data_IF_195404978029
#
_entry.id   IF_195404978029
#
_cell.length_a   1.000
_cell.length_b   1.000
_cell.length_c   1.000
_cell.angle_alpha   90.00
_cell.angle_beta   90.00
_cell.angle_gamma   90.00
#
_symmetry.space_group_name_H-M   'P 1'
#
loop_
_entity.id
_entity.type
_entity.pdbx_description
1 polymer ?
#
# COMPACT_ATOMS: atom_id res chain seq x y z
N UNK A 1 10.53 -5.97 -12.27
CA UNK A 1 10.59 -4.88 -11.13
C UNK A 1 11.10 -3.87 -11.32
N UNK A 2 10.68 -2.83 -10.38
CA UNK A 2 11.39 -1.43 -10.42
C UNK A 2 12.27 -1.27 -9.06
N UNK A 3 12.50 -2.28 -8.38
CA UNK A 3 13.78 -2.09 -7.27
C UNK A 3 14.55 -1.89 -8.08
N UNK A 4 15.48 -2.67 -8.59
CA UNK A 4 16.61 -2.38 -9.57
C UNK A 4 17.03 -0.48 -9.76
N UNK A 5 16.43 0.01 -9.81
CA UNK A 5 16.37 1.28 -10.38
C UNK A 5 16.74 2.28 -9.53
N UNK A 6 16.21 1.98 -7.86
CA UNK A 6 16.01 2.17 -6.34
C UNK A 6 17.14 2.10 -6.15
N UNK A 7 18.21 1.02 -6.43
CA UNK A 7 19.57 0.58 -5.48
C UNK A 7 20.49 1.26 -6.27
N UNK A 8 20.04 1.49 -7.80
CA UNK A 8 21.19 2.35 -8.91
C UNK A 8 21.16 3.57 -8.43
N UNK A 9 20.51 4.43 -8.33
CA UNK A 9 19.69 5.44 -7.94
C UNK A 9 20.22 6.14 -6.08
N UNK A 10 20.36 4.63 -5.32
CA UNK A 10 20.41 5.39 -3.57
C UNK A 10 21.63 6.33 -3.69
N UNK A 11 22.52 6.13 -3.81
CA UNK A 11 23.56 7.20 -3.36
C UNK A 11 22.97 8.83 -3.69
N UNK A 12 22.75 8.56 -4.91
CA UNK A 12 22.46 10.20 -5.54
C UNK A 12 21.37 11.06 -5.06
N UNK A 13 20.05 9.78 -4.04
CA UNK A 13 18.82 9.90 -4.04
C UNK A 13 18.93 10.74 -2.15
N UNK A 14 20.15 9.66 -1.69
CA UNK A 14 20.80 10.03 -0.21
C UNK A 14 21.07 11.35 -0.12
N UNK A 15 21.77 11.38 -0.64
CA UNK A 15 22.66 12.66 -1.15
C UNK A 15 21.77 14.00 -1.82
N UNK A 16 21.29 13.73 -2.35
CA UNK A 16 20.60 15.46 -2.93
C UNK A 16 19.07 15.13 -1.99
N UNK A 17 18.60 14.55 -1.36
CA UNK A 17 17.39 14.72 -0.33
C UNK A 17 17.64 14.92 1.35
N UNK A 18 18.99 14.56 1.60
CA UNK A 18 19.91 14.54 2.61
C UNK A 18 18.96 13.87 3.96
N UNK A 19 18.03 12.96 3.64
CA UNK A 19 17.99 11.70 4.17
C UNK A 19 18.66 11.65 5.15
N UNK A 20 18.09 10.57 6.43
CA UNK A 20 18.88 9.51 7.21
C UNK A 20 18.37 8.53 7.45
N UNK A 21 19.54 7.52 7.78
CA UNK A 21 19.01 6.03 7.59
C UNK A 21 18.19 6.08 9.30
N UNK A 22 17.38 5.49 9.52
CA UNK A 22 16.19 4.45 8.73
C UNK A 22 14.95 5.55 7.49
N UNK A 23 15.02 5.20 6.36
CA UNK A 23 14.35 6.08 5.16
C UNK A 23 13.97 5.25 3.82
N UNK A 24 13.24 5.72 3.08
CA UNK A 24 12.72 4.73 2.30
C UNK A 24 12.67 5.89 0.85
N UNK A 25 12.96 4.80 -0.13
CA UNK A 25 12.76 5.39 -1.54
C UNK A 25 11.47 4.25 -2.23
N UNK A 26 10.45 4.95 -2.71
CA UNK A 26 8.94 4.09 -3.50
C UNK A 26 8.87 4.52 -4.62
N UNK A 27 8.86 3.12 -5.62
CA UNK A 27 8.81 4.03 -6.91
C UNK A 27 6.85 2.60 -7.50
N UNK A 28 6.57 3.59 -8.28
CA UNK A 28 5.15 2.83 -8.69
C UNK A 28 5.73 3.08 -10.38
N UNK A 29 5.35 1.51 -11.20
CA UNK A 29 5.74 1.65 -12.44
C UNK A 29 5.33 0.17 -13.05
N UNK A 30 5.74 0.39 -14.33
CA UNK A 30 5.51 -0.73 -15.32
C UNK A 30 6.72 -1.98 -15.10
N UNK A 31 6.16 -3.44 -15.05
CA UNK A 31 7.32 -4.46 -14.83
C UNK A 31 6.75 -5.34 -16.03
N UNK A 32 8.06 -6.38 -16.17
CA UNK A 32 7.70 -6.92 -17.72
C UNK A 32 8.40 -8.36 -16.86
N UNK A 33 7.19 -9.71 -17.46
CA UNK A 33 7.93 -10.82 -16.85
C UNK A 33 7.33 -11.77 -18.40
N UNK A 34 8.14 -12.66 -19.09
CA UNK A 34 7.76 -13.20 -20.07
C UNK A 34 7.36 -14.32 -19.14
N UNK A 35 5.83 -14.32 -19.32
CA UNK A 35 5.15 -15.24 -18.37
C UNK A 35 5.04 -16.35 -19.41
N UNK A 36 4.85 -17.49 -19.43
CA UNK A 36 4.55 -18.62 -20.11
C UNK A 36 3.26 -18.80 -20.42
N UNK A 37 2.59 -18.46 -19.67
CA UNK A 37 0.64 -18.95 -19.88
C UNK A 37 0.32 -17.40 -18.90
N UNK A 38 -0.28 -16.72 -19.33
CA UNK A 38 -1.06 -15.77 -19.09
C UNK A 38 -2.51 -16.26 -18.51
N UNK A 39 -2.99 -16.06 -17.52
CA UNK A 39 -4.58 -16.42 -17.07
C UNK A 39 -5.08 -15.50 -16.21
N UNK A 40 -6.32 -15.76 -16.01
CA UNK A 40 -6.99 -15.45 -14.50
C UNK A 40 -7.24 -13.63 -14.80
N UNK A 41 -7.20 -13.27 -15.91
CA UNK A 41 -7.53 -11.76 -16.35
C UNK A 41 -6.04 -10.92 -16.20
N UNK A 42 -6.26 -10.00 -15.48
CA UNK A 42 -5.11 -9.07 -14.86
C UNK A 42 -4.17 -9.94 -13.80
N UNK A 43 -4.71 -10.88 -13.41
CA UNK A 43 -3.87 -11.72 -12.34
C UNK A 43 -1.88 -11.96 -12.71
N UNK A 44 -2.25 -12.64 -13.78
CA UNK A 44 -0.94 -13.03 -14.78
C UNK A 44 -0.88 -13.10 -15.88
N UNK A 45 0.06 -11.23 -16.38
CA UNK A 45 0.04 -10.76 -16.88
C UNK A 45 1.26 -10.75 -17.71
N UNK A 46 1.93 -10.10 -18.60
CA UNK A 46 3.31 -10.38 -19.14
C UNK A 46 3.88 -8.88 -18.90
N UNK A 47 3.07 -7.81 -18.50
CA UNK A 47 3.52 -6.44 -18.38
C UNK A 47 2.25 -5.79 -17.10
N UNK A 48 2.86 -5.63 -16.04
CA UNK A 48 1.81 -5.30 -15.07
C UNK A 48 2.45 -3.70 -14.67
N UNK A 49 1.63 -2.99 -14.06
CA UNK A 49 2.40 -2.57 -12.63
C UNK A 49 2.33 -2.77 -11.47
N UNK A 50 3.55 -2.06 -10.57
CA UNK A 50 4.24 -2.60 -9.29
C UNK A 50 4.07 -1.70 -8.69
N UNK A 51 3.98 -1.27 -7.48
CA UNK A 51 4.08 -0.15 -5.97
C UNK A 51 5.54 -1.17 -5.30
N UNK A 52 6.74 -0.44 -5.26
CA UNK A 52 7.51 -1.22 -4.62
C UNK A 52 8.28 -0.03 -3.78
N UNK A 53 8.90 -0.39 -2.54
CA UNK A 53 9.03 0.39 -1.54
C UNK A 53 10.53 -0.22 -0.98
N UNK A 54 11.53 0.58 -1.08
CA UNK A 54 12.88 -0.04 -0.18
C UNK A 54 13.28 0.74 0.48
N UNK A 55 12.85 0.03 2.10
CA UNK A 55 13.43 0.60 3.53
C UNK A 55 14.12 0.38 3.82
N UNK A 56 15.20 1.35 3.84
CA UNK A 56 16.47 1.45 4.27
C UNK A 56 17.14 1.49 5.71
N UNK A 57 16.96 0.54 6.50
CA UNK A 57 17.43 0.65 7.44
C UNK A 57 18.77 0.53 8.22
N UNK A 58 19.44 0.66 9.25
CA UNK A 58 20.97 0.25 10.16
C UNK A 58 20.25 -1.23 10.37
N UNK A 59 21.79 -1.96 9.90
CA UNK A 59 22.28 -2.81 10.87
C UNK A 59 22.13 -2.88 12.42
N UNK A 60 21.96 -4.20 12.45
CA UNK A 60 21.60 -4.26 13.94
C UNK A 60 23.01 -3.97 15.11
N UNK A 61 23.99 -4.17 14.59
CA UNK A 61 25.15 -4.03 15.02
C UNK A 61 25.31 -2.35 15.17
N UNK A 62 24.65 -1.60 14.75
CA UNK A 62 24.79 -0.04 14.61
C UNK A 62 23.29 0.43 15.33
N UNK A 63 22.22 -0.06 15.13
CA UNK A 63 21.03 -0.33 16.02
C UNK A 63 21.75 -0.38 17.68
N UNK A 64 22.36 -1.56 18.12
CA UNK A 64 22.82 -2.04 19.27
C UNK A 64 23.82 -0.80 19.59
N UNK A 65 24.55 -0.71 18.35
CA UNK A 65 25.85 0.22 19.01
C UNK A 65 24.96 1.87 19.57
N UNK A 66 24.14 2.55 19.13
CA UNK A 66 23.34 3.27 19.08
C UNK A 66 22.44 3.53 20.62
N UNK A 67 22.05 2.84 20.24
CA UNK A 67 20.70 2.64 21.43
C UNK A 67 20.98 1.69 22.69
N UNK A 68 22.17 0.64 22.70
CA UNK A 68 22.61 -0.25 23.65
C UNK A 68 21.72 -1.18 23.78
N UNK A 69 20.75 -1.83 22.60
CA UNK A 69 20.24 -2.73 22.71
C UNK A 69 19.64 -2.84 20.95
N UNK A 70 18.53 -3.80 21.00
CA UNK A 70 18.05 -4.48 19.37
C UNK A 70 16.60 -4.71 20.03
N UNK A 71 15.53 -4.53 20.08
CA UNK A 71 14.26 -4.79 20.74
C UNK A 71 13.97 -5.97 19.98
N UNK A 72 13.31 -7.09 21.08
CA UNK A 72 13.35 -8.43 20.58
C UNK A 72 11.75 -8.35 19.86
N UNK A 73 11.68 -9.38 18.97
CA UNK A 73 10.81 -9.64 18.06
C UNK A 73 8.94 -9.51 19.24
N UNK A 74 9.13 -10.08 20.87
CA UNK A 74 8.00 -10.25 21.75
C UNK A 74 7.89 -8.52 22.14
N UNK A 75 8.67 -8.00 22.35
CA UNK A 75 8.61 -6.65 22.28
C UNK A 75 7.63 -5.39 21.40
N UNK A 76 7.46 -6.13 20.09
CA UNK A 76 7.13 -5.55 19.31
C UNK A 76 5.62 -5.91 18.82
N UNK A 77 4.60 -5.08 19.09
CA UNK A 77 3.22 -5.04 19.42
C UNK A 77 3.33 -4.58 17.81
N UNK A 78 2.50 -6.09 16.85
CA UNK A 78 2.18 -5.96 15.66
C UNK A 78 0.51 -5.30 14.95
N UNK A 79 0.08 -5.11 15.89
CA UNK A 79 -1.26 -4.23 15.60
C UNK A 79 -1.53 -2.82 16.49
N UNK A 80 -0.01 -2.44 16.88
CA UNK A 80 0.19 -1.37 17.85
C UNK A 80 1.52 -0.83 17.87
N UNK A 81 2.14 -0.86 16.51
CA UNK A 81 3.34 -0.49 16.86
C UNK A 81 4.07 0.49 17.83
N UNK A 82 5.10 0.80 18.70
CA UNK A 82 5.53 1.73 19.32
C UNK A 82 5.93 2.76 18.14
N UNK A 83 6.14 4.29 19.04
CA UNK A 83 6.71 5.01 18.23
C UNK A 83 8.10 5.30 18.00
N UNK A 84 8.70 5.34 19.46
CA UNK A 84 9.87 4.72 19.80
C UNK A 84 10.70 3.30 18.98
N UNK A 85 11.47 3.73 17.80
CA UNK A 85 11.97 3.01 16.75
C UNK A 85 13.64 3.05 17.16
N UNK A 86 14.47 3.65 17.87
CA UNK A 86 15.21 3.64 18.24
C UNK A 86 15.98 1.91 18.65
N UNK A 87 15.54 1.28 19.10
CA UNK A 87 16.03 0.28 19.01
C UNK A 87 15.44 -0.71 18.40
N UNK A 88 14.53 -0.44 16.92
CA UNK A 88 14.68 -1.51 16.39
C UNK A 88 15.45 -1.91 15.23
N UNK A 89 15.46 -2.81 15.58
CA UNK A 89 16.50 -3.95 13.89
C UNK A 89 15.54 -4.41 12.90
N UNK A 90 15.91 -5.04 11.96
CA UNK A 90 15.32 -5.49 11.21
C UNK A 90 14.31 -6.46 11.67
N UNK A 91 13.95 -7.13 12.25
CA UNK A 91 12.67 -7.59 12.94
C UNK A 91 11.51 -7.02 12.96
N UNK A 92 11.90 -6.13 13.73
CA UNK A 92 10.96 -4.56 14.34
C UNK A 92 10.16 -4.31 12.83
N UNK A 93 11.81 -3.51 11.83
CA UNK A 93 11.04 -2.89 10.66
C UNK A 93 10.12 -3.71 9.83
N UNK A 94 10.36 -5.12 9.55
CA UNK A 94 10.06 -5.98 8.76
C UNK A 94 8.40 -6.17 9.64
N UNK A 95 8.27 -6.91 10.61
CA UNK A 95 6.98 -6.86 11.13
C UNK A 95 6.48 -5.30 11.21
N UNK A 96 7.20 -4.18 11.58
CA UNK A 96 6.37 -2.66 11.28
C UNK A 96 5.52 -2.75 9.68
N UNK A 97 6.43 -2.80 8.94
CA UNK A 97 6.20 -2.52 7.26
C UNK A 97 4.59 -3.58 7.13
N UNK A 98 4.94 -5.51 8.02
CA UNK A 98 3.90 -6.10 7.65
C UNK A 98 2.74 -5.27 8.02
N UNK A 99 2.11 -5.12 9.23
CA UNK A 99 1.55 -3.95 9.39
C UNK A 99 0.98 -3.02 9.09
N UNK A 100 1.50 -2.26 8.58
CA UNK A 100 1.41 -0.85 8.30
C UNK A 100 0.45 -0.98 6.68
N UNK A 101 1.13 -2.65 5.70
CA UNK A 101 0.71 -2.89 4.61
C UNK A 101 -0.88 -3.61 4.97
N UNK A 102 -0.92 -4.47 6.05
CA UNK A 102 -2.50 -4.56 6.48
C UNK A 102 -3.32 -3.55 6.64
N UNK A 103 -2.92 -3.06 7.48
CA UNK A 103 -3.66 -1.61 7.41
C UNK A 103 -4.06 -0.84 6.06
N UNK A 104 -3.13 -0.31 5.53
CA UNK A 104 -3.54 0.05 4.36
C UNK A 104 -4.59 -0.72 3.04
N UNK A 105 -4.35 -2.50 2.97
CA UNK A 105 -5.44 -3.12 2.34
C UNK A 105 -6.83 -3.13 2.83
N UNK A 106 -6.77 -2.79 4.53
CA UNK A 106 -8.17 -2.67 4.70
C UNK A 106 -9.00 -1.14 4.56
N UNK A 107 -7.88 -0.16 4.99
CA UNK A 107 -8.30 1.19 4.29
C UNK A 107 -9.17 1.59 2.95
N UNK A 108 -8.43 0.07 1.99
CA UNK A 108 -8.73 0.27 0.28
C UNK A 108 -9.90 0.03 0.36
N UNK A 109 -10.47 -1.15 1.55
CA UNK A 109 -12.16 -1.60 1.46
C UNK A 109 -11.68 -3.23 0.98
N UNK A 110 -10.53 -4.19 1.72
CA UNK A 110 -10.00 -5.30 1.48
C UNK A 110 -10.45 -5.57 3.18
N UNK A 111 -11.63 -6.34 2.97
CA UNK A 111 -11.94 -6.73 4.57
C UNK A 111 -11.01 -8.03 4.62
N UNK A 112 -10.57 -7.69 6.20
CA UNK A 112 -9.40 -9.09 7.01
C UNK A 112 -10.00 -10.14 6.72
N UNK A 113 -11.12 -10.78 6.54
CA UNK A 113 -11.53 -12.00 6.38
C UNK A 113 -11.41 -12.25 4.72
N UNK A 114 -10.69 -11.77 4.07
CA UNK A 114 -10.29 -11.83 2.71
C UNK A 114 -9.14 -11.99 2.61
N UNK A 115 -8.35 -11.39 3.41
CA UNK A 115 -6.77 -11.66 3.79
C UNK A 115 -6.39 -13.00 3.96
N UNK A 116 -4.96 -13.21 3.86
CA UNK A 116 -4.61 -13.87 4.62
C UNK A 116 -3.10 -13.65 5.06
N UNK A 117 -2.52 -13.89 5.97
CA UNK A 117 -0.63 -13.40 6.05
C UNK A 117 -0.13 -14.56 6.45
N UNK A 118 0.79 -14.91 5.14
CA UNK A 118 1.72 -15.75 5.05
C UNK A 118 3.21 -15.49 5.03
N UNK A 119 3.38 -16.46 6.48
CA UNK A 119 4.82 -15.96 6.61
C UNK A 119 5.68 -17.24 6.11
N UNK A 120 6.39 -17.08 4.84
CA UNK A 120 7.33 -18.41 4.03
C UNK A 120 8.51 -18.92 4.90
N UNK A 121 8.52 -20.09 4.39
CA UNK A 121 9.02 -21.12 5.03
C UNK A 121 10.08 -21.08 4.65
N UNK A 122 11.46 -21.26 5.24
CA UNK A 122 13.04 -21.14 5.51
C UNK A 122 13.40 -21.64 3.72
N UNK A 123 12.64 -22.83 3.15
CA UNK A 123 12.75 -23.11 1.94
C UNK A 123 11.72 -22.70 0.67
N UNK A 124 11.58 -22.06 1.22
CA UNK A 124 10.51 -20.56 0.29
C UNK A 124 11.18 -19.50 0.00
N UNK A 125 12.19 -19.07 1.21
CA UNK A 125 12.74 -17.72 0.84
C UNK A 125 13.80 -17.73 -0.41
N UNK A 126 13.82 -16.64 -0.93
CA UNK A 126 14.68 -15.80 -1.70
C UNK A 126 16.23 -16.27 -1.12
N UNK A 127 17.27 -16.25 -2.01
CA UNK A 127 18.14 -16.78 -1.44
C UNK A 127 19.27 -15.26 -0.62
N UNK A 128 18.43 -14.17 -0.92
CA UNK A 128 18.90 -12.90 -0.35
C UNK A 128 17.95 -12.87 1.10
N UNK A 129 16.90 -13.11 1.40
CA UNK A 129 15.84 -12.66 1.96
C UNK A 129 16.29 -13.06 3.30
N UNK A 130 15.61 -12.63 4.54
CA UNK A 130 16.21 -13.60 6.10
C UNK A 130 14.83 -13.55 6.94
N UNK A 131 13.83 -12.67 6.10
CA UNK A 131 12.00 -13.18 6.46
C UNK A 131 11.47 -12.91 5.13
N UNK A 132 10.17 -13.18 4.50
CA UNK A 132 9.10 -12.74 3.63
C UNK A 132 7.76 -12.82 4.16
N UNK A 133 6.94 -12.18 4.01
CA UNK A 133 5.14 -12.39 4.29
C UNK A 133 4.91 -11.98 3.36
N UNK A 134 3.51 -12.83 2.73
CA UNK A 134 2.64 -12.58 1.84
C UNK A 134 1.35 -12.50 2.11
N UNK A 135 1.67 -11.11 1.85
CA UNK A 135 -0.46 -10.57 1.67
C UNK A 135 -0.93 -11.20 0.48
N UNK A 136 -2.06 -12.67 0.94
CA UNK A 136 -2.74 -13.21 0.30
C UNK A 136 -4.02 -12.30 0.07
N UNK A 137 -4.75 -12.84 -1.02
CA UNK A 137 -6.07 -12.04 -1.33
C UNK A 137 -7.19 -13.50 -1.85
N UNK A 138 -8.16 -14.11 -0.58
CA UNK A 138 -8.75 -14.98 -1.34
C UNK A 138 -9.60 -15.19 -2.70
N UNK A 139 -9.15 -14.82 -4.32
CA UNK A 139 -9.70 -14.72 -5.07
C UNK A 139 -10.67 -16.02 -5.60
N UNK A 140 -11.84 -15.81 -6.18
CA UNK A 140 -13.06 -16.30 -6.48
C UNK A 140 -12.29 -17.83 -7.28
N UNK A 141 -11.21 -17.69 -8.21
CA UNK A 141 -10.57 -18.41 -9.04
C UNK A 141 -9.46 -19.35 -8.07
N UNK A 142 -9.32 -18.62 -7.16
CA UNK A 142 -7.52 -20.09 -6.11
C UNK A 142 -7.92 -20.98 -5.79
N UNK A 143 -6.81 -21.53 -5.43
CA UNK A 143 -7.32 -22.56 -4.97
C UNK A 143 -7.98 -22.69 -3.50
N UNK A 144 -8.39 -23.86 -3.20
CA UNK A 144 -9.22 -24.09 -2.10
C UNK A 144 -8.59 -25.73 -1.39
N UNK A 145 -8.67 -25.25 0.34
CA UNK A 145 -8.04 -26.36 1.25
C UNK A 145 -9.03 -27.65 1.40
N UNK A 146 -8.75 -28.31 2.15
CA UNK A 146 -9.79 -29.42 2.09
C UNK A 146 -10.84 -29.04 3.46
N UNK A 147 -11.01 -28.23 4.17
CA UNK A 147 -12.56 -27.54 4.17
C UNK A 147 -12.87 -26.48 3.14
N UNK A 148 -12.76 -26.52 1.87
CA UNK A 148 -13.31 -26.10 0.76
C UNK A 148 -13.08 -24.17 0.78
N UNK A 149 -12.16 -24.20 1.95
CA UNK A 149 -11.80 -22.30 1.79
C UNK A 149 -10.54 -22.35 1.13
N UNK A 150 -10.61 -20.52 0.41
CA UNK A 150 -9.84 -20.47 -0.68
C UNK A 150 -8.40 -20.17 0.24
N UNK A 151 -7.51 -20.40 -0.42
CA UNK A 151 -5.88 -20.67 0.69
C UNK A 151 -5.42 -19.20 -0.14
N UNK A 152 -6.19 -18.19 -0.93
CA UNK A 152 -5.24 -17.08 -1.05
C UNK A 152 -4.38 -16.85 -2.10
N UNK A 153 -4.11 -16.09 -2.93
CA UNK A 153 -2.85 -15.68 -3.90
C UNK A 153 -2.43 -14.13 -3.63
N UNK A 154 -1.02 -14.28 -3.58
CA UNK A 154 -0.09 -13.40 -3.15
C UNK A 154 -0.88 -11.94 -4.16
N UNK A 155 -1.05 -10.62 -3.18
CA UNK A 155 -1.35 -9.46 -3.76
C UNK A 155 0.42 -8.92 -3.47
N UNK A 156 0.76 -8.72 -2.43
CA UNK A 156 1.85 -8.31 -2.15
C UNK A 156 3.29 -9.18 -1.12
N UNK A 157 4.05 -9.03 -1.62
CA UNK A 157 5.36 -10.01 -0.26
C UNK A 157 6.19 -8.68 -0.07
N UNK A 158 6.59 -8.74 1.74
CA UNK A 158 7.03 -7.78 2.26
C UNK A 158 8.27 -8.39 2.76
N UNK A 159 9.76 -8.44 2.08
CA UNK A 159 10.73 -8.89 2.27
C UNK A 159 11.54 -8.26 3.08
N UNK A 160 12.65 -9.18 4.23
CA UNK A 160 13.48 -8.53 4.44
C UNK A 160 14.65 -8.90 3.87
N UNK A 161 15.48 -8.26 3.15
CA UNK A 161 16.58 -8.28 2.08
C UNK A 161 18.13 -7.90 2.73
N UNK A 162 18.04 -7.80 3.35
CA UNK A 162 19.38 -7.71 4.38
C UNK A 162 20.34 -6.34 3.44
N UNK A 163 21.66 -6.38 3.39
CA UNK A 163 21.70 -5.53 2.75
C UNK A 163 22.92 -6.19 1.33
N UNK A 164 22.20 -7.34 0.48
CA UNK A 164 22.40 -7.96 -0.27
C UNK A 164 21.99 -7.33 -1.84
N UNK A 165 21.45 -6.72 -2.16
CA UNK A 165 21.17 -5.85 -3.38
C UNK A 165 22.19 -4.62 -3.60
N UNK A 166 22.82 -3.56 -2.27
CA UNK A 166 23.64 -2.23 -2.66
C UNK A 166 24.71 -3.31 -2.59
N UNK A 167 25.25 -4.50 -1.55
CA UNK A 167 26.16 -5.33 -1.46
C UNK A 167 26.81 -5.44 -3.28
N UNK A 168 25.44 -6.29 -3.93
CA UNK A 168 26.06 -6.55 -4.91
C UNK A 168 26.32 -5.29 -6.15
N UNK A 169 25.37 -4.55 -5.97
CA UNK A 169 26.05 -3.05 -7.03
C UNK A 169 26.69 -2.62 -6.85
N UNK A 170 27.15 -2.27 -5.42
CA UNK A 170 28.88 -1.57 -4.58
C UNK A 170 29.71 -2.87 -5.49
N UNK A 171 29.86 -3.84 -5.54
CA UNK A 171 30.69 -5.02 -5.54
C UNK A 171 30.99 -4.88 -7.09
N UNK A 172 29.91 -5.33 -8.35
CA UNK A 172 29.96 -4.88 -9.43
C UNK A 172 30.38 -3.34 -10.05
N UNK A 173 29.66 -2.33 -9.79
CA UNK A 173 30.14 -1.08 -10.48
C UNK A 173 31.34 -0.11 -9.50
N UNK A 174 31.95 -1.16 -8.20
CA UNK A 174 33.04 -0.49 -7.80
C UNK A 174 32.84 0.99 -6.92
N UNK A 175 31.36 1.34 -6.93
CA UNK A 175 31.32 2.62 -6.70
C UNK A 175 30.67 1.98 -4.80
N UNK A 176 31.25 2.85 -3.73
CA UNK A 176 30.68 2.69 -2.61
C UNK A 176 29.01 3.08 -2.58
N UNK A 177 28.10 2.11 -2.00
CA UNK A 177 27.04 2.51 -1.36
C UNK A 177 26.85 1.82 -0.17
N UNK A 178 27.74 2.39 0.74
CA UNK A 178 27.61 2.73 2.13
C UNK A 178 27.28 4.27 2.55
N UNK A 179 26.81 4.15 3.68
CA UNK A 179 26.44 5.39 4.28
C UNK A 179 27.69 5.71 5.59
N UNK A 180 26.71 7.13 5.63
CA UNK A 180 27.88 7.84 7.26
C UNK A 180 27.10 7.72 7.83
N UNK A 181 26.96 8.00 8.80
CA UNK A 181 26.22 7.71 10.23
C UNK A 181 27.06 8.50 11.61
N UNK A 182 26.95 9.84 11.41
CA UNK A 182 27.02 10.58 12.69
C UNK A 182 26.78 10.33 13.67
N UNK A 183 25.46 9.58 14.18
CA UNK A 183 25.04 8.67 15.92
C UNK A 183 25.65 7.57 16.22
N UNK A 184 25.97 7.22 14.55
CA UNK A 184 27.15 4.93 14.97
C UNK A 184 28.53 5.32 15.29
N UNK A 185 29.16 7.04 14.36
CA UNK A 185 30.51 6.87 14.95
C UNK A 185 30.28 7.71 16.37
N UNK A 186 29.85 8.34 17.02
CA UNK A 186 30.43 9.02 17.99
C UNK A 186 29.47 7.96 19.18
N UNK A 187 28.44 6.99 18.85
CA UNK A 187 28.31 5.70 20.09
C UNK A 187 29.54 5.01 19.83
N UNK A 188 30.14 4.54 18.73
CA UNK A 188 31.32 3.71 18.77
C UNK A 188 32.41 4.20 19.87
N UNK A 189 32.68 5.63 19.73
CA UNK A 189 33.46 5.99 20.60
C UNK A 189 33.78 6.32 21.51
N UNK A 190 32.32 6.19 22.33
CA UNK A 190 31.56 5.93 23.73
C UNK A 190 31.92 4.27 24.23
N UNK A 191 31.49 3.22 23.36
CA UNK A 191 31.53 2.31 23.47
C UNK A 191 32.50 1.41 24.55
N UNK A 192 32.43 0.67 25.89
CA UNK A 192 33.41 -0.02 26.31
C UNK A 192 34.15 -1.10 24.87
N UNK A 193 35.23 -1.01 25.18
CA UNK A 193 36.35 -2.26 24.48
C UNK A 193 35.46 -3.19 24.43
N UNK A 194 35.18 -4.31 25.17
CA UNK A 194 34.85 -5.29 24.86
C UNK A 194 33.72 -5.31 23.97
N UNK A 195 32.43 -4.76 24.21
CA UNK A 195 31.77 -4.27 23.52
C UNK A 195 31.84 -4.06 21.86
N UNK A 196 32.76 -3.28 22.05
CA UNK A 196 33.23 -2.85 20.83
C UNK A 196 33.95 -3.82 20.09
N UNK A 197 34.28 -4.76 20.27
CA UNK A 197 35.23 -6.04 19.48
C UNK A 197 34.16 -7.17 19.79
N UNK A 198 33.02 -6.92 20.07
CA UNK A 198 32.24 -8.12 20.07
C UNK A 198 31.02 -7.84 18.66
N UNK A 199 30.87 -6.15 19.33
CA UNK A 199 29.73 -5.68 17.53
C UNK A 199 30.48 -5.90 16.24
N UNK A 200 32.03 -5.34 16.24
CA UNK A 200 32.57 -5.55 15.43
C UNK A 200 32.97 -6.87 14.57
N UNK A 201 33.06 -7.92 15.52
CA UNK A 201 33.48 -9.31 15.00
C UNK A 201 31.80 -9.93 14.28
N UNK A 202 30.63 -9.44 15.07
CA UNK A 202 29.52 -9.53 14.80
C UNK A 202 29.22 -9.15 13.23
N UNK A 203 29.80 -8.08 13.19
CA UNK A 203 29.45 -7.19 11.70
C UNK A 203 30.47 -7.81 10.75
N UNK A 204 31.38 -8.10 10.87
CA UNK A 204 32.61 -9.07 9.75
C UNK A 204 32.05 -10.50 9.91
N UNK A 205 31.88 -10.90 11.19
CA UNK A 205 31.02 -12.49 10.72
C UNK A 205 29.65 -12.64 9.48
N UNK A 206 28.75 -11.82 10.08
CA UNK A 206 27.98 -11.30 8.85
C UNK A 206 28.32 -11.11 7.49
N UNK A 207 29.03 -10.02 7.45
CA UNK A 207 29.72 -9.67 6.06
C UNK A 207 30.48 -10.76 5.35
N UNK A 208 31.22 -11.12 5.93
CA UNK A 208 32.02 -12.70 5.70
C UNK A 208 30.78 -13.45 4.82
N UNK A 209 29.54 -13.83 5.69
CA UNK A 209 28.91 -15.11 5.17
C UNK A 209 28.22 -14.41 4.17
N UNK A 210 27.63 -13.29 4.21
CA UNK A 210 26.90 -12.87 3.41
C UNK A 210 27.73 -12.77 1.71
N UNK A 211 28.83 -12.12 1.89
CA UNK A 211 29.41 -12.32 0.67
C UNK A 211 30.42 -14.17 0.35
N UNK A 212 30.53 -14.67 0.72
CA UNK A 212 30.67 -16.34 0.42
C UNK A 212 29.04 -16.95 0.07
N UNK A 213 27.96 -16.39 0.49
CA UNK A 213 26.06 -16.79 0.28
C UNK A 213 26.93 -16.04 -1.27
N UNK A 214 26.77 -14.62 -1.90
CA UNK A 214 26.84 -14.52 -3.06
C UNK A 214 28.24 -14.97 -3.91
N UNK A 215 28.41 -15.85 -3.40
CA UNK A 215 29.56 -16.58 -4.37
C UNK A 215 30.84 -15.78 -4.41
N UNK A 216 31.19 -15.40 -3.59
CA UNK A 216 32.73 -14.54 -3.36
C UNK A 216 33.97 -15.72 -2.95
N UNK A 217 34.62 -16.15 -3.60
CA UNK A 217 36.24 -16.47 -3.21
C UNK A 217 36.11 -16.51 -1.91
N UNK A 218 36.48 -17.56 -0.65
CA UNK A 218 36.41 -16.96 0.71
C UNK A 218 37.64 -16.19 1.23
N UNK A 219 39.07 -16.30 0.94
CA UNK A 219 39.60 -15.24 1.19
C UNK A 219 39.77 -14.02 0.70
N UNK A 220 39.09 -14.07 -0.25
CA UNK A 220 38.92 -12.17 -0.49
C UNK A 220 37.68 -12.22 0.01
N UNK A 221 36.34 -12.77 0.07
CA UNK A 221 35.59 -12.52 1.29
C UNK A 221 35.73 -12.16 2.72
N UNK A 222 36.79 -12.62 3.13
CA UNK A 222 37.10 -12.63 4.53
C UNK A 222 38.16 -11.10 4.65
N UNK A 223 39.07 -10.77 3.21
CA UNK A 223 39.10 -9.44 3.41
C UNK A 223 38.27 -8.58 3.00
N UNK A 224 37.45 -8.51 2.27
CA UNK A 224 36.80 -7.52 2.40
C UNK A 224 35.34 -7.59 3.65
N UNK A 225 35.18 -8.75 3.76
CA UNK A 225 34.47 -8.37 5.38
C UNK A 225 35.06 -7.56 6.52
N UNK A 226 36.93 -7.95 6.74
CA UNK A 226 37.60 -6.54 7.80
C UNK A 226 37.65 -5.56 7.39
N UNK A 227 37.60 -5.19 5.63
CA UNK A 227 37.75 -4.03 5.05
C UNK A 227 36.10 -3.25 5.87
N UNK A 228 35.39 -3.93 5.38
CA UNK A 228 33.68 -3.38 5.84
C UNK A 228 33.88 -3.25 7.10
N UNK A 229 34.01 -4.10 8.60
CA UNK A 229 34.41 -4.20 9.25
C UNK A 229 35.03 -2.85 10.19
N UNK A 230 36.25 -2.44 9.70
CA UNK A 230 36.39 -1.58 9.91
C UNK A 230 35.97 -0.54 9.46
N UNK A 231 35.53 0.01 8.80
CA UNK A 231 34.84 1.07 7.97
C UNK A 231 33.09 1.46 8.84
N UNK A 232 32.89 -0.09 9.58
CA UNK A 232 31.96 0.20 10.70
C UNK A 232 32.30 0.72 11.80
N UNK A 233 33.57 0.83 12.17
CA UNK A 233 33.88 1.55 13.00
C UNK A 233 34.05 2.66 13.14
N UNK A 234 34.48 3.29 12.06
CA UNK A 234 34.13 4.79 11.77
C UNK A 234 33.12 5.35 11.04
N UNK A 235 32.16 4.25 11.57
CA UNK A 235 30.43 4.95 11.07
C UNK A 235 29.91 4.88 9.68
N UNK A 236 30.55 3.96 9.00
CA UNK A 236 30.08 3.31 7.63
C UNK A 236 29.70 2.49 7.78
N UNK A 237 28.36 1.78 7.02
CA UNK A 237 28.11 0.63 6.77
C UNK A 237 26.93 0.43 5.42
N UNK A 238 26.83 -0.46 4.73
CA UNK A 238 25.27 -0.87 4.02
C UNK A 238 24.10 -0.94 4.36
N UNK A 239 23.38 0.13 4.37
CA UNK A 239 21.96 -0.42 5.25
C UNK A 239 21.60 -1.68 4.55
N UNK A 240 20.54 -2.58 5.77
CA UNK A 240 19.67 -3.37 5.09
C UNK A 240 18.26 -2.85 4.55
N UNK A 241 17.56 -3.47 3.97
CA UNK A 241 16.72 -3.28 3.11
C UNK A 241 15.62 -4.12 3.70
N UNK A 242 14.24 -3.13 4.43
CA UNK A 242 12.37 -3.96 4.04
C UNK A 242 12.47 -3.23 2.71
N UNK A 243 11.41 -4.92 1.78
CA UNK A 243 11.23 -4.04 0.66
C UNK A 243 9.57 -4.70 0.72
N UNK A 244 8.39 -3.73 0.71
CA UNK A 244 6.86 -4.19 0.37
C UNK A 244 6.83 -3.91 -1.44
N UNK A 245 6.61 -5.39 -1.90
CA UNK A 245 6.56 -5.31 -3.17
C UNK A 245 4.72 -5.63 -3.72
N UNK A 246 4.54 -4.88 -3.99
CA UNK A 246 2.82 -5.24 -4.94
C UNK A 246 2.28 -4.80 -5.66
N UNK A 247 1.88 -5.79 -6.34
CA UNK A 247 0.82 -5.81 -7.96
C UNK A 247 0.19 -4.79 -7.69
N UNK A 248 0.06 -3.93 -8.31
CA UNK A 248 -1.14 -2.65 -8.63
C UNK A 248 -2.15 -3.53 -9.08
N UNK A 249 -2.07 -4.17 -10.41
CA UNK A 249 -3.08 -4.88 -11.33
C UNK A 249 -3.79 -5.51 -10.32
N UNK A 250 -3.62 -7.02 -9.47
CA UNK A 250 -3.89 -7.48 -8.57
C UNK A 250 -4.48 -7.03 -7.60
N UNK A 251 -4.30 -5.65 -7.16
CA UNK A 251 -4.89 -5.29 -5.95
C UNK A 251 -6.06 -4.65 -6.82
N UNK A 252 -6.33 -4.33 -8.08
CA UNK A 252 -7.39 -3.50 -8.79
C UNK A 252 -8.12 -4.53 -9.04
N UNK A 253 -8.28 -5.96 -9.48
CA UNK A 253 -8.54 -7.00 -9.33
C UNK A 253 -9.24 -7.66 -7.85
N UNK A 254 -8.16 -7.75 -6.84
CA UNK A 254 -8.74 -8.07 -5.52
C UNK A 254 -9.98 -6.31 -5.36
N UNK A 255 -9.74 -5.70 -5.30
CA UNK A 255 -10.65 -5.00 -5.29
C UNK A 255 -12.22 -4.98 -6.15
N UNK A 256 -12.02 -5.38 -7.38
CA UNK A 256 -13.09 -5.44 -7.97
C UNK A 256 -14.01 -7.11 -7.60
N UNK A 257 -13.11 -7.80 -7.17
CA UNK A 257 -14.02 -9.33 -6.92
C UNK A 257 -14.69 -9.20 -5.36
N UNK A 258 -13.58 -8.15 -4.49
CA UNK A 258 -14.22 -7.86 -3.12
C UNK A 258 -15.26 -6.80 -3.23
N UNK A 259 -15.76 -6.43 -4.31
CA UNK A 259 -16.86 -4.91 -4.13
C UNK A 259 -17.97 -5.91 -5.34
N UNK A 260 -17.73 -6.89 -5.87
CA UNK A 260 -18.74 -7.27 -6.55
C UNK A 260 -20.04 -8.26 -5.65
N UNK A 261 -21.74 -7.50 -5.68
CA UNK A 261 -22.16 -8.34 -5.17
C UNK A 261 -23.61 -8.30 -5.76
N UNK A 262 -24.69 -9.18 -5.22
CA UNK A 262 -25.95 -9.01 -6.30
C UNK A 262 -27.05 -9.39 -4.89
N UNK A 263 -27.88 -8.09 -4.98
CA UNK A 263 -28.96 -7.73 -3.79
C UNK A 263 -30.14 -7.74 -4.53
N UNK A 264 -31.29 -7.74 -3.65
CA UNK A 264 -32.72 -7.60 -3.91
C UNK A 264 -32.75 -5.51 -3.33
N UNK A 265 -33.04 -5.03 -4.64
CA UNK A 265 -33.74 -3.59 -4.75
C UNK A 265 -35.29 -2.87 -5.40
N UNK A 266 -35.90 -2.48 -4.84
CA UNK A 266 -37.06 -1.89 -5.29
C UNK A 266 -37.17 -1.66 -6.48
N UNK A 267 -38.03 -1.30 -7.56
CA UNK A 267 -37.80 -0.98 -8.72
C UNK A 267 -38.81 0.20 -8.92
N UNK A 268 -38.82 1.17 -9.69
CA UNK A 268 -40.07 1.98 -9.65
C UNK A 268 -41.41 2.09 -8.98
N UNK A 269 -41.79 0.76 -9.08
CA UNK A 269 -43.21 0.35 -8.53
C UNK A 269 -43.18 -0.33 -7.16
N UNK A 270 -41.78 -0.01 -6.57
CA UNK A 270 -41.72 -0.57 -5.68
C UNK A 270 -41.47 -2.88 -5.51
N UNK A 271 -41.66 -3.03 -6.41
CA UNK A 271 -41.19 -4.40 -6.81
C UNK A 271 -39.85 -4.44 -6.16
N UNK A 272 -39.30 -6.16 -5.38
CA UNK A 272 -37.99 -6.45 -5.49
C UNK A 272 -37.43 -6.67 -7.02
N UNK A 273 -36.30 -6.48 -7.36
CA UNK A 273 -35.88 -6.79 -8.52
C UNK A 273 -34.25 -7.09 -8.03
N UNK A 274 -33.82 -7.84 -9.11
CA UNK A 274 -32.12 -8.16 -8.94
C UNK A 274 -31.42 -7.26 -9.02
N UNK A 275 -30.50 -6.83 -8.37
CA UNK A 275 -29.86 -5.67 -8.55
C UNK A 275 -28.30 -6.20 -8.38
N UNK A 276 -27.32 -6.09 -9.30
CA UNK A 276 -25.85 -6.08 -9.15
C UNK A 276 -25.11 -4.58 -9.40
N UNK A 277 -24.17 -4.54 -7.66
CA UNK A 277 -23.38 -3.89 -7.49
C UNK A 277 -22.23 -3.54 -7.31
N UNK A 278 -21.49 -2.73 -7.40
CA UNK A 278 -20.42 -3.13 -7.31
C UNK A 278 -19.60 -1.86 -5.58
N UNK A 279 -19.59 -2.63 -4.51
CA UNK A 279 -19.67 -1.69 -3.22
C UNK A 279 -18.04 -1.84 -3.13
N UNK A 280 -17.40 -0.73 -3.96
CA UNK A 280 -16.21 -0.31 -3.64
C UNK A 280 -16.35 0.99 -2.18
N UNK A 281 -15.39 0.18 -1.56
CA UNK A 281 -15.10 1.78 -0.45
C UNK A 281 -14.92 2.70 -1.00
N UNK A 282 -15.65 3.95 -0.92
CA UNK A 282 -15.78 5.57 -1.09
C UNK A 282 -14.39 5.72 -1.21
N UNK A 283 -13.05 5.74 -0.45
CA UNK A 283 -11.93 5.63 -0.89
C UNK A 283 -11.21 5.24 -2.12
N UNK A 284 -11.47 4.46 -2.71
CA UNK A 284 -11.45 3.97 -4.36
C UNK A 284 -12.29 3.66 -4.85
N UNK A 285 -13.83 3.90 -5.14
CA UNK A 285 -14.51 4.14 -5.96
C UNK A 285 -13.90 4.95 -7.20
N UNK A 286 -14.00 4.34 -8.26
CA UNK A 286 -13.86 5.54 -9.87
C UNK A 286 -14.54 6.52 -10.03
N UNK A 287 -15.88 7.07 -9.52
CA UNK A 287 -16.54 7.78 -9.30
C UNK A 287 -17.11 8.11 -7.95
N UNK A 288 -16.93 9.15 -7.36
CA UNK A 288 -16.99 9.67 -6.15
C UNK A 288 -18.71 9.72 -5.75
N UNK A 289 -19.85 10.53 -7.05
CA UNK A 289 -20.28 11.09 -6.81
C UNK A 289 -21.07 11.18 -8.63
N UNK A 290 -22.42 10.98 -8.41
CA UNK A 290 -23.23 11.35 -9.56
C UNK A 290 -23.94 12.26 -9.36
N UNK A 291 -24.40 13.36 -10.10
CA UNK A 291 -25.08 14.40 -10.02
C UNK A 291 -26.01 14.49 -10.82
N UNK A 292 -27.43 14.21 -10.96
CA UNK A 292 -28.85 14.22 -11.63
C UNK A 292 -29.87 15.37 -11.09
N UNK A 293 -30.83 15.68 -11.85
CA UNK A 293 -31.44 16.72 -12.13
C UNK A 293 -32.86 15.63 -12.13
N UNK A 294 -33.60 15.65 -11.25
CA UNK A 294 -35.15 14.72 -11.48
C UNK A 294 -35.54 14.70 -12.93
N UNK A 295 -35.73 16.08 -13.70
CA UNK A 295 -35.97 15.87 -14.80
C UNK A 295 -35.13 16.96 -15.97
N UNK A 296 -34.85 16.03 -16.88
CA UNK A 296 -33.76 16.88 -17.74
C UNK A 296 -34.35 18.07 -18.92
N UNK A 297 -35.81 17.74 -18.96
CA UNK A 297 -36.44 18.32 -19.62
C UNK A 297 -36.72 20.23 -18.65
N UNK A 298 -36.60 20.21 -17.38
CA UNK A 298 -36.07 21.21 -16.29
C UNK A 298 -35.36 22.26 -16.83
N UNK A 299 -35.17 22.83 -16.87
CA UNK A 299 -33.56 23.50 -17.58
C UNK A 299 -33.48 23.83 -15.90
N UNK A 300 -33.79 24.62 -14.65
CA UNK A 300 -33.54 24.59 -13.80
C UNK A 300 -33.05 23.84 -12.73
N UNK A 301 -33.49 22.53 -12.56
CA UNK A 301 -32.94 21.97 -12.23
C UNK A 301 -31.41 20.98 -12.93
N UNK A 302 -31.19 21.04 -14.22
CA UNK A 302 -30.32 20.96 -14.92
C UNK A 302 -29.14 22.23 -14.80
N UNK A 303 -29.60 23.09 -14.02
CA UNK A 303 -28.50 24.15 -14.17
C UNK A 303 -28.23 24.23 -12.80
N UNK A 304 -28.81 23.47 -11.78
CA UNK A 304 -28.03 23.22 -9.98
C UNK A 304 -27.46 22.37 -10.30
N UNK A 305 -28.03 21.25 -10.94
CA UNK A 305 -26.82 19.84 -11.09
C UNK A 305 -25.42 20.09 -11.45
N UNK A 306 -25.71 20.90 -12.56
CA UNK A 306 -24.28 21.55 -13.26
C UNK A 306 -23.39 22.18 -12.45
N UNK A 307 -24.19 23.30 -11.71
CA UNK A 307 -23.24 23.76 -10.96
C UNK A 307 -22.95 23.08 -9.67
N UNK A 308 -23.34 22.22 -8.93
CA UNK A 308 -22.82 21.06 -7.81
C UNK A 308 -21.83 20.08 -8.65
N UNK A 309 -22.21 19.83 -9.60
CA UNK A 309 -21.13 18.86 -10.49
C UNK A 309 -19.58 19.71 -10.53
N UNK A 310 -19.74 21.54 -10.65
CA UNK A 310 -18.55 21.73 -11.15
C UNK A 310 -18.07 22.35 -9.99
N UNK A 311 -18.85 22.62 -8.58
CA UNK A 311 -18.63 22.45 -7.38
C UNK A 311 -17.58 21.84 -6.46
N UNK A 312 -18.18 20.84 -7.09
CA UNK A 312 -17.62 19.31 -6.49
C UNK A 312 -16.27 18.45 -7.02
N UNK A 313 -16.27 19.26 -8.35
CA UNK A 313 -14.83 18.44 -9.06
C UNK A 313 -13.21 19.09 -8.64
N UNK A 314 -13.43 19.48 -8.19
CA UNK A 314 -12.19 19.88 -7.76
C UNK A 314 -11.25 19.27 -6.62
N UNK A 315 -12.45 18.50 -6.27
CA UNK A 315 -12.61 17.71 -4.92
C UNK A 315 -12.30 16.35 -4.71
N UNK A 316 -12.82 16.23 -6.01
CA UNK A 316 -13.25 14.43 -6.00
C UNK A 316 -13.77 14.09 -7.13
N UNK A 317 -14.08 13.09 -8.20
CA UNK A 317 -14.61 12.46 -9.35
C UNK A 317 -15.85 12.34 -9.16
N UNK A 318 -16.36 13.16 -9.88
CA UNK A 318 -17.97 13.38 -10.51
C UNK A 318 -18.30 13.18 -11.62
N UNK A 319 -19.25 12.78 -12.05
CA UNK A 319 -20.31 13.01 -13.05
C UNK A 319 -21.47 13.27 -12.72
N UNK A 320 -22.00 13.83 -14.24
CA UNK A 320 -23.57 13.97 -14.72
C UNK A 320 -24.19 12.72 -15.58
N UNK A 321 -25.39 12.79 -14.65
CA UNK A 321 -26.51 11.93 -15.56
C UNK A 321 -27.74 12.14 -15.65
N UNK A 322 -28.32 13.02 -16.75
CA UNK A 322 -29.65 12.84 -16.85
C UNK A 322 -30.11 11.49 -18.08
N UNK A 323 -29.96 11.05 -18.75
CA UNK A 323 -30.31 10.29 -19.14
C UNK A 323 -31.20 8.89 -18.76
N UNK A 324 -32.53 8.83 -19.18
CA UNK A 324 -33.63 7.95 -18.69
C UNK A 324 -34.16 8.64 -17.15
N UNK A 325 -34.80 7.33 -17.00
CA UNK A 325 -35.67 7.73 -15.35
C UNK A 325 -34.80 7.76 -14.50
N UNK A 326 -34.79 8.05 -12.90
CA UNK A 326 -34.02 8.25 -12.05
C UNK A 326 -33.89 6.89 -11.59
N UNK A 327 -34.10 6.15 -11.54
CA UNK A 327 -34.21 4.40 -11.17
C UNK A 327 -33.36 3.71 -12.22
N UNK A 328 -33.73 4.11 -13.21
CA UNK A 328 -32.41 3.80 -14.32
C UNK A 328 -31.20 4.13 -14.15
N UNK A 329 -31.14 5.65 -13.93
CA UNK A 329 -29.82 6.51 -13.22
C UNK A 329 -29.34 5.60 -12.06
N UNK A 330 -30.15 5.41 -11.13
CA UNK A 330 -29.31 4.78 -9.76
C UNK A 330 -28.75 3.44 -10.18
N UNK A 331 -29.08 2.50 -10.79
CA UNK A 331 -28.74 1.23 -11.59
C UNK A 331 -27.28 1.05 -11.65
N UNK A 332 -27.27 2.32 -13.22
CA UNK A 332 -26.25 1.98 -13.56
C UNK A 332 -25.14 2.59 -12.86
N UNK A 333 -25.25 3.78 -11.60
CA UNK A 333 -24.13 4.14 -11.11
C UNK A 333 -23.75 3.34 -10.05
N UNK A 334 -25.12 2.32 -9.27
CA UNK A 334 -24.74 1.14 -8.46
C UNK A 334 -23.87 0.07 -9.38
N UNK A 335 -24.04 0.02 -10.44
CA UNK A 335 -23.68 -1.27 -11.04
C UNK A 335 -21.86 -0.72 -11.43
N UNK A 336 -21.47 0.53 -11.45
CA UNK A 336 -20.50 0.96 -11.60
C UNK A 336 -19.65 0.96 -10.09
N UNK A 337 -20.55 1.32 -8.89
CA UNK A 337 -20.19 1.25 -7.60
C UNK A 337 -19.68 2.80 -7.43
N UNK A 338 -20.69 3.53 -7.73
CA UNK A 338 -20.43 4.94 -7.71
C UNK A 338 -21.24 4.93 -6.14
N UNK A 339 -20.34 5.05 -4.81
CA UNK A 339 -21.06 5.26 -3.54
C UNK A 339 -22.03 6.40 -3.28
N UNK A 340 -22.07 7.48 -3.80
CA UNK A 340 -23.27 8.71 -3.54
C UNK A 340 -23.66 9.19 -4.96
N UNK A 341 -25.19 9.38 -4.87
CA UNK A 341 -25.61 9.63 -6.16
C UNK A 341 -26.46 11.05 -5.27
N UNK A 342 -26.64 12.44 -5.79
CA UNK A 342 -27.06 13.75 -5.55
C UNK A 342 -27.86 13.85 -7.19
N UNK A 343 -29.46 14.35 -6.04
CA UNK A 343 -30.50 14.44 -6.62
C UNK A 343 -31.10 15.72 -6.43
N UNK A 344 -31.52 16.32 -7.72
CA UNK A 344 -31.97 17.69 -7.42
C UNK A 344 -33.32 17.90 -8.42
N UNK A 345 -34.12 17.91 -7.60
CA UNK A 345 -35.62 17.54 -7.69
C UNK A 345 -36.13 19.28 -7.68
N UNK A 346 -37.60 19.17 -7.05
CA UNK A 346 -38.91 20.02 -7.23
C UNK A 346 -38.35 20.73 -5.66
N UNK A 347 -38.33 20.16 -4.63
CA UNK A 347 -38.02 20.89 -3.30
C UNK A 347 -36.56 21.65 -4.01
N UNK A 348 -35.45 21.81 -4.00
CA UNK A 348 -34.24 22.19 -4.55
C UNK A 348 -35.14 23.23 -5.34
N UNK A 349 -35.89 23.64 -5.45
CA UNK A 349 -35.50 24.95 -5.90
C UNK A 349 -36.88 25.65 -5.38
N UNK A 350 -37.99 25.20 -4.30
CA UNK A 350 -38.62 25.98 -3.36
C UNK A 350 -39.86 25.91 -3.92
N UNK A 351 -40.22 24.75 -4.99
CA UNK A 351 -41.28 24.91 -5.57
C UNK A 351 -42.37 24.05 -4.71
N UNK A 352 -42.38 23.09 -3.54
CA UNK A 352 -43.18 22.71 -2.54
C UNK A 352 -43.01 23.77 -1.20
N UNK A 353 -42.28 24.76 -1.39
CA UNK A 353 -42.60 25.71 -0.34
C UNK A 353 -40.27 26.25 0.18
N UNK A 354 -40.40 27.42 0.89
CA UNK A 354 -39.03 27.68 1.36
C UNK A 354 -38.03 27.04 1.97
N UNK A 355 -38.37 25.69 2.61
CA UNK A 355 -38.41 25.15 3.65
C UNK A 355 -36.84 24.13 3.00
N UNK A 356 -36.98 23.54 2.03
CA UNK A 356 -36.37 22.99 1.41
C UNK A 356 -35.64 23.09 0.50
N UNK A 357 -35.82 24.17 0.03
CA UNK A 357 -34.76 25.24 -0.95
C UNK A 357 -33.96 25.13 -0.79
N UNK A 358 -32.83 24.77 -2.01
CA UNK A 358 -30.94 25.48 -1.75
C UNK A 358 -30.71 23.80 -1.07
N UNK A 359 -31.44 23.03 -0.88
CA UNK A 359 -30.90 21.42 -0.48
C UNK A 359 -30.97 20.32 -1.67
N UNK A 360 -30.51 19.45 -1.46
CA UNK A 360 -30.46 18.35 -2.52
C UNK A 360 -30.58 17.23 -1.73
N UNK A 361 -30.83 15.73 -2.23
CA UNK A 361 -31.02 14.50 -2.07
C UNK A 361 -29.87 13.94 -2.37
N UNK A 362 -29.15 13.28 -1.19
CA UNK A 362 -27.55 12.63 -1.47
C UNK A 362 -28.51 10.89 -1.17
N UNK A 363 -28.43 10.09 -2.02
CA UNK A 363 -28.19 8.54 -1.96
C UNK A 363 -27.17 8.13 -1.78
N UNK A 364 -27.11 7.11 -0.41
CA UNK A 364 -26.09 6.07 -0.48
C UNK A 364 -26.14 4.67 -1.27
N UNK A 365 -25.51 4.18 -1.86
CA UNK A 365 -25.15 3.12 -2.90
C UNK A 365 -25.69 1.91 -2.01
N UNK A 366 -25.65 1.84 -0.98
CA UNK A 366 -25.03 0.49 -0.13
C UNK A 366 -26.25 0.42 0.68
N UNK A 367 -26.76 1.16 1.31
CA UNK A 367 -28.04 1.20 1.95
C UNK A 367 -29.46 1.56 1.16
N UNK A 368 -28.90 2.02 0.07
CA UNK A 368 -30.13 3.18 -0.53
C UNK A 368 -30.95 3.60 0.34
N UNK A 369 -30.34 4.19 1.65
CA UNK A 369 -30.80 5.43 1.90
C UNK A 369 -30.60 7.10 1.46
N UNK A 370 -31.61 7.95 1.95
CA UNK A 370 -31.74 9.17 0.99
C UNK A 370 -31.98 9.98 2.32
N UNK A 371 -30.82 11.48 2.24
CA UNK A 371 -30.62 12.38 3.00
C UNK A 371 -30.37 13.72 2.32
N UNK A 372 -31.14 14.90 3.47
CA UNK A 372 -31.21 15.83 2.41
C UNK A 372 -30.28 16.73 3.11
N UNK A 373 -29.58 17.78 2.23
CA UNK A 373 -28.28 18.29 2.48
C UNK A 373 -28.26 19.37 2.02
N UNK A 374 -28.16 20.62 2.79
CA UNK A 374 -27.88 21.85 2.26
C UNK A 374 -27.06 21.97 1.05
N UNK A 375 -27.02 22.80 -0.41
CA UNK A 375 -26.11 22.77 -1.43
C UNK A 375 -24.40 23.42 -0.63
N UNK A 376 -24.27 24.23 0.19
CA UNK A 376 -23.17 25.12 0.72
C UNK A 376 -22.75 23.78 1.65
N UNK A 377 -23.14 22.59 2.13
CA UNK A 377 -22.46 21.71 2.67
C UNK A 377 -22.27 20.56 2.38
N UNK A 378 -22.70 20.41 0.81
CA UNK A 378 -22.12 19.12 0.30
C UNK A 378 -21.02 18.85 0.08
N UNK A 379 -19.97 19.94 0.04
CA UNK A 379 -18.72 19.44 -0.02
C UNK A 379 -18.09 18.80 1.05
N UNK A 380 -18.24 19.73 2.19
CA UNK A 380 -17.65 19.14 3.49
C UNK A 380 -18.60 17.58 3.61
N UNK A 381 -19.89 17.75 3.76
CA UNK A 381 -20.35 16.46 3.74
C UNK A 381 -20.05 14.96 3.36
N UNK A 382 -19.54 15.36 1.81
CA UNK A 382 -18.84 13.94 1.33
C UNK A 382 -17.28 13.50 1.54
N UNK A 383 -16.64 15.07 1.92
CA UNK A 383 -14.93 15.21 1.49
C UNK A 383 -14.63 13.92 3.40
N UNK A 384 -16.15 14.02 4.02
CA UNK A 384 -15.56 13.24 5.59
C UNK A 384 -16.10 12.17 5.08
N UNK A 385 -16.68 11.19 3.87
CA UNK A 385 -16.85 9.89 3.65
C UNK A 385 -16.60 9.58 2.62
N UNK A 386 -15.74 9.86 1.80
CA UNK A 386 -14.79 9.71 0.72
C UNK A 386 -13.43 9.78 0.49
N UNK A 387 -12.79 10.04 2.03
CA UNK A 387 -11.11 10.10 2.47
C UNK A 387 -10.67 8.89 2.81
#
# INVERSE_FOLDING_TARGET
ETAQAIFVQFKNILESSRQKVPFGIAQIGKAFRNEVTPRNFTFRSREFEQMELEFFIKPDEAVEAIAGRVASPEEIDMDEPSPDTRAWGWEAWHRYWVYKRLQFYERIGLPASKLVVYWQKPEELAHYARACVDILFKFPFGKRDANGEFVGEELEGIAARSDFDLSQHQRFSGKPLTVFDEELRKAWQNLPHPKQQVLRRRYYEYRLNALVKAGEARERAEKMALEDAEAFTKGYYIPHVIEPSAGVDRIALALLCSAYDEDMAPDEKGNLEKRVVLRFHPRVAPIKVAVMPLLKNRPEQVQVALRIRDMLRPYMNVVYDDAGSIGRRYRRQDEIGTPFVITVDFETLGDKGPELKDTVTIRDRDTMQQERVKIQDVVHYLLERVR
#
